data_IF_331577718334
#
_entry.id   IF_331577718334
#
_cell.length_a   1.000
_cell.length_b   1.000
_cell.length_c   1.000
_cell.angle_alpha   90.00
_cell.angle_beta   90.00
_cell.angle_gamma   90.00
#
_symmetry.space_group_name_H-M   'P 1'
#
loop_
_entity.id
_entity.type
_entity.pdbx_description
1 polymer ?
#
# COMPACT_ATOMS: atom_id res chain seq x y z
N UNK A 1 -75.48 -24.74 64.98
CA UNK A 1 -74.78 -25.48 64.01
C UNK A 1 -73.58 -24.66 63.37
N UNK A 2 -72.35 -24.78 63.73
CA UNK A 2 -71.59 -24.17 63.01
C UNK A 2 -70.72 -24.80 61.87
N UNK A 3 -70.62 -24.29 60.54
CA UNK A 3 -70.03 -25.29 59.73
C UNK A 3 -69.04 -24.22 58.99
N UNK A 4 -67.83 -25.17 59.40
CA UNK A 4 -66.35 -24.64 59.09
C UNK A 4 -66.38 -24.65 57.56
N UNK A 5 -66.07 -23.75 56.74
CA UNK A 5 -65.24 -24.47 55.61
C UNK A 5 -64.12 -24.16 55.14
N UNK A 6 -62.89 -25.07 55.43
CA UNK A 6 -61.50 -24.82 54.73
C UNK A 6 -61.33 -24.41 53.64
N UNK A 7 -60.72 -23.43 53.19
CA UNK A 7 -60.60 -23.02 51.87
C UNK A 7 -58.85 -23.90 51.66
N UNK A 8 -58.25 -24.98 51.01
CA UNK A 8 -57.24 -25.58 50.44
C UNK A 8 -56.71 -24.27 49.55
N UNK A 9 -56.12 -23.58 49.42
CA UNK A 9 -55.22 -23.02 48.60
C UNK A 9 -53.70 -24.14 47.95
N UNK A 10 -53.95 -24.48 46.59
CA UNK A 10 -53.17 -25.60 46.04
C UNK A 10 -52.16 -24.27 45.16
N UNK A 11 -50.94 -23.94 45.70
CA UNK A 11 -49.85 -23.39 44.82
C UNK A 11 -49.08 -23.95 44.14
N UNK A 12 -49.47 -23.98 42.91
CA UNK A 12 -49.07 -24.15 41.59
C UNK A 12 -47.61 -23.76 41.37
N UNK A 13 -46.19 -24.33 41.50
CA UNK A 13 -45.10 -23.74 41.46
C UNK A 13 -44.97 -24.29 39.61
N UNK A 14 -45.34 -23.13 38.78
CA UNK A 14 -44.66 -23.34 37.20
C UNK A 14 -42.92 -23.12 37.13
N UNK A 15 -42.05 -24.07 37.17
CA UNK A 15 -40.72 -24.23 36.79
C UNK A 15 -40.68 -23.57 35.21
N UNK A 16 -40.33 -22.40 35.23
CA UNK A 16 -39.38 -21.61 33.85
C UNK A 16 -38.24 -22.48 33.85
N UNK A 17 -37.99 -23.51 33.15
CA UNK A 17 -36.92 -24.13 32.48
C UNK A 17 -36.14 -23.24 31.24
N UNK A 18 -35.36 -22.52 31.52
CA UNK A 18 -34.81 -21.59 30.39
C UNK A 18 -33.48 -22.23 30.21
N UNK A 19 -33.63 -22.93 28.89
CA UNK A 19 -32.42 -23.49 27.91
C UNK A 19 -31.91 -22.22 27.82
N UNK A 20 -30.44 -22.33 28.69
CA UNK A 20 -29.60 -21.99 28.01
C UNK A 20 -28.70 -22.26 26.53
N UNK A 21 -28.89 -22.38 25.72
CA UNK A 21 -28.36 -22.94 24.11
C UNK A 21 -27.13 -22.45 24.18
N UNK A 22 -25.74 -22.63 25.02
CA UNK A 22 -24.74 -22.10 24.93
C UNK A 22 -24.20 -22.38 23.63
N UNK A 23 -24.12 -21.64 22.45
CA UNK A 23 -23.45 -21.50 21.42
C UNK A 23 -22.15 -21.54 21.71
N UNK A 24 -21.66 -22.46 21.27
CA UNK A 24 -20.20 -23.13 21.11
C UNK A 24 -19.86 -21.77 20.12
N UNK A 25 -18.87 -21.44 20.49
CA UNK A 25 -17.75 -20.59 20.02
C UNK A 25 -16.72 -21.81 19.18
N UNK A 26 -17.24 -21.56 17.62
CA UNK A 26 -16.09 -22.53 17.04
C UNK A 26 -14.68 -22.04 17.54
N UNK A 27 -14.30 -22.93 17.64
CA UNK A 27 -12.64 -22.65 17.53
C UNK A 27 -11.89 -22.54 16.17
N UNK A 28 -11.80 -20.96 16.04
CA UNK A 28 -11.20 -21.03 14.72
C UNK A 28 -9.83 -21.39 14.29
N UNK A 29 -9.94 -22.52 13.51
CA UNK A 29 -8.35 -22.81 12.99
C UNK A 29 -7.56 -21.90 12.96
N UNK A 30 -6.53 -22.00 13.03
CA UNK A 30 -5.19 -20.63 12.51
C UNK A 30 -5.69 -20.36 10.89
N UNK A 31 -6.16 -19.07 10.79
CA UNK A 31 -6.32 -18.67 9.40
C UNK A 31 -4.95 -18.76 8.73
N UNK A 32 -5.51 -19.49 7.48
CA UNK A 32 -4.49 -19.48 6.58
C UNK A 32 -4.17 -17.72 6.03
N UNK A 33 -3.34 -17.08 5.70
CA UNK A 33 -2.54 -16.02 5.84
C UNK A 33 -3.91 -15.12 4.76
N UNK A 34 -4.44 -14.27 5.36
CA UNK A 34 -5.27 -13.42 4.46
C UNK A 34 -5.03 -12.45 3.05
N UNK A 35 -3.31 -12.65 3.44
CA UNK A 35 -2.76 -11.84 2.57
C UNK A 35 -2.88 -12.39 0.94
N UNK A 36 -3.58 -11.47 -0.20
CA UNK A 36 -3.25 -12.07 -1.44
C UNK A 36 -1.84 -11.50 -2.03
N UNK A 37 -1.28 -10.44 -1.43
CA UNK A 37 0.17 -9.69 -1.90
C UNK A 37 0.55 -9.48 -0.71
N UNK A 38 1.90 -9.81 -0.59
CA UNK A 38 2.88 -9.41 0.56
C UNK A 38 3.79 -8.89 -0.40
N UNK A 39 4.34 -8.11 -1.10
CA UNK A 39 5.38 -7.39 -1.73
C UNK A 39 6.06 -6.67 -1.33
N UNK A 40 7.78 -7.64 -0.59
CA UNK A 40 8.50 -6.57 0.05
C UNK A 40 9.97 -6.56 -1.00
N UNK A 41 9.68 -6.96 -2.63
CA UNK A 41 10.90 -6.57 -3.67
C UNK A 41 12.43 -7.64 -3.15
N UNK A 42 12.35 -8.19 -2.38
CA UNK A 42 13.55 -9.36 -2.17
C UNK A 42 13.79 -10.71 -2.84
N UNK A 43 12.67 -10.95 -3.33
CA UNK A 43 12.94 -11.97 -4.40
C UNK A 43 13.06 -11.52 -5.89
N UNK A 44 14.74 -11.49 -6.37
CA UNK A 44 14.75 -11.67 -7.77
C UNK A 44 14.74 -13.14 -8.46
N UNK A 45 14.68 -12.91 -9.91
CA UNK A 45 14.77 -14.34 -10.36
C UNK A 45 16.08 -14.78 -10.32
N UNK A 46 16.43 -16.11 -10.37
CA UNK A 46 17.72 -16.88 -10.34
C UNK A 46 18.96 -16.43 -11.40
N UNK A 47 20.07 -16.23 -10.40
CA UNK A 47 20.90 -15.37 -11.35
C UNK A 47 21.24 -14.25 -11.49
N UNK A 48 19.89 -13.29 -11.10
CA UNK A 48 19.87 -11.86 -11.61
C UNK A 48 20.55 -11.17 -9.63
N UNK A 49 20.79 -9.94 -10.51
CA UNK A 49 21.44 -9.05 -9.82
C UNK A 49 20.71 -7.48 -10.00
N UNK A 50 21.39 -6.81 -9.03
CA UNK A 50 21.15 -5.20 -9.63
C UNK A 50 21.81 -4.40 -9.89
N UNK A 51 22.20 -4.09 -11.40
CA UNK A 51 23.39 -3.74 -11.97
C UNK A 51 22.83 -2.64 -12.84
N UNK A 52 21.80 -2.49 -13.12
CA UNK A 52 21.60 -1.11 -13.76
C UNK A 52 19.98 -0.47 -13.34
N UNK A 53 19.77 1.03 -13.75
CA UNK A 53 18.57 1.45 -13.49
C UNK A 53 16.99 1.01 -14.61
N UNK A 54 16.47 0.63 -13.92
CA UNK A 54 15.24 0.33 -14.59
C UNK A 54 14.80 -1.64 -14.70
N UNK A 55 15.49 -1.80 -13.64
CA UNK A 55 15.47 -3.58 -13.61
C UNK A 55 14.48 -4.17 -12.66
N UNK A 56 13.52 -3.43 -12.73
CA UNK A 56 11.91 -3.58 -11.70
C UNK A 56 11.91 -5.52 -12.45
N UNK A 57 11.47 -5.87 -13.73
CA UNK A 57 11.36 -6.63 -14.32
C UNK A 57 12.44 -7.83 -14.12
N UNK A 58 13.18 -7.56 -13.38
CA UNK A 58 14.64 -8.81 -13.01
C UNK A 58 13.55 -9.73 -11.58
N UNK A 59 12.32 -9.36 -10.71
CA UNK A 59 12.26 -9.93 -9.39
C UNK A 59 11.33 -10.89 -9.96
N UNK A 60 11.64 -11.84 -9.16
CA UNK A 60 10.86 -13.23 -9.60
C UNK A 60 9.13 -12.86 -9.65
N UNK A 61 8.34 -13.33 -9.88
CA UNK A 61 6.59 -13.15 -9.44
C UNK A 61 6.08 -12.23 -10.87
N UNK A 62 6.44 -12.08 -11.61
CA UNK A 62 6.06 -11.22 -12.80
C UNK A 62 6.02 -9.76 -12.58
N UNK A 63 6.55 -9.28 -11.76
CA UNK A 63 6.33 -7.71 -11.66
C UNK A 63 6.92 -7.36 -13.22
N UNK A 64 6.15 -6.02 -13.48
CA UNK A 64 6.94 -5.58 -14.58
C UNK A 64 6.72 -3.78 -14.90
N UNK A 65 7.03 -3.14 -15.25
CA UNK A 65 6.71 -1.98 -15.74
C UNK A 65 5.82 -1.40 -16.75
N UNK A 66 5.07 -0.78 -16.81
CA UNK A 66 4.13 -0.82 -17.91
C UNK A 66 4.46 0.45 -19.10
N UNK A 67 5.87 0.93 -18.43
CA UNK A 67 6.23 2.66 -19.39
C UNK A 67 7.63 2.12 -19.58
N UNK A 68 7.65 2.71 -20.87
CA UNK A 68 9.48 2.91 -21.49
C UNK A 68 10.40 3.47 -19.88
N UNK A 69 10.24 4.35 -19.73
CA UNK A 69 10.68 4.77 -18.32
C UNK A 69 10.47 3.90 -17.19
N UNK A 70 11.16 2.78 -17.15
CA UNK A 70 10.80 1.32 -16.14
C UNK A 70 11.29 1.82 -14.70
N UNK A 71 10.35 1.18 -13.47
CA UNK A 71 10.88 1.76 -12.58
C UNK A 71 12.15 0.51 -11.79
N UNK A 72 12.57 1.45 -11.28
CA UNK A 72 13.89 0.88 -10.27
C UNK A 72 14.23 0.04 -9.07
N UNK A 73 14.84 -0.89 -9.08
CA UNK A 73 15.03 -1.44 -7.94
C UNK A 73 16.92 -1.02 -7.38
N UNK A 74 16.42 -1.28 -5.71
CA UNK A 74 17.95 -1.00 -5.60
C UNK A 74 18.22 -2.35 -4.78
N UNK A 75 19.37 -2.46 -3.89
CA UNK A 75 19.28 -4.00 -3.34
C UNK A 75 20.51 -3.12 -1.99
N UNK A 76 21.31 -3.86 -1.00
CA UNK A 76 21.95 -4.05 -0.41
C UNK A 76 22.93 -4.77 -1.23
N UNK A 77 24.28 -4.08 -0.85
CA UNK A 77 25.76 -4.79 -1.82
C UNK A 77 25.14 -4.71 -3.01
N UNK A 78 24.52 -4.24 -3.92
CA UNK A 78 24.21 -3.33 -5.53
C UNK A 78 25.11 -2.14 -5.06
N UNK A 79 26.27 -2.11 -6.06
CA UNK A 79 26.76 -0.79 -6.57
C UNK A 79 26.62 0.34 -5.72
N UNK A 80 27.27 1.48 -5.46
CA UNK A 80 27.38 2.99 -5.11
C UNK A 80 25.61 3.54 -6.09
N UNK A 81 25.57 2.79 -7.21
CA UNK A 81 24.64 3.90 -7.73
C UNK A 81 22.91 3.08 -7.58
N UNK A 82 23.25 1.60 -7.42
CA UNK A 82 21.63 0.85 -6.92
C UNK A 82 21.74 0.37 -5.55
N UNK A 83 22.59 1.07 -4.44
CA UNK A 83 22.72 0.21 -3.45
C UNK A 83 21.61 0.59 -2.26
N UNK A 84 21.48 -0.33 -1.22
CA UNK A 84 21.04 0.73 0.30
C UNK A 84 21.47 0.43 1.40
N UNK A 85 21.80 1.10 2.01
CA UNK A 85 20.72 2.58 1.98
C UNK A 85 21.11 3.96 0.80
N UNK A 86 22.66 3.65 0.47
CA UNK A 86 23.24 4.50 -0.79
C UNK A 86 22.95 4.14 -1.98
N UNK A 87 21.95 5.27 -3.02
CA UNK A 87 22.22 4.69 -4.47
C UNK A 87 22.44 6.25 -5.11
N UNK A 88 22.42 6.80 -6.73
CA UNK A 88 22.04 7.74 -7.20
C UNK A 88 20.94 8.88 -6.79
N UNK A 89 20.20 8.65 -5.99
CA UNK A 89 18.76 8.78 -5.51
C UNK A 89 19.01 9.79 -4.61
N UNK A 90 19.69 9.18 -3.46
CA UNK A 90 20.06 9.38 -2.46
C UNK A 90 19.98 8.56 -0.91
N UNK A 91 19.59 8.25 0.12
CA UNK A 91 20.06 7.41 0.71
C UNK A 91 18.62 7.01 1.84
N UNK A 92 18.19 5.75 1.87
CA UNK A 92 17.04 5.58 2.74
C UNK A 92 17.07 3.97 3.10
N UNK A 93 16.92 4.01 3.96
CA UNK A 93 16.81 2.60 4.45
C UNK A 93 15.94 2.04 4.16
N UNK A 94 15.63 0.03 4.46
CA UNK A 94 14.55 -0.56 4.04
C UNK A 94 13.26 -0.21 5.09
N UNK A 95 12.21 0.06 4.60
CA UNK A 95 10.90 -0.03 5.32
C UNK A 95 11.47 -0.64 6.79
N UNK A 96 10.36 -0.65 8.10
CA UNK A 96 10.30 -1.50 9.29
C UNK A 96 9.56 -2.92 9.40
N UNK A 97 9.27 -3.41 8.27
CA UNK A 97 9.37 -4.85 7.58
C UNK A 97 10.37 -5.75 7.83
N UNK A 98 11.21 -4.53 7.78
CA UNK A 98 13.36 -5.41 7.11
C UNK A 98 12.92 -5.93 5.77
N UNK A 99 14.33 -6.36 5.26
CA UNK A 99 14.83 -6.67 3.87
C UNK A 99 15.49 -5.78 3.52
N UNK A 100 16.38 -5.93 2.21
CA UNK A 100 17.26 -5.92 1.98
C UNK A 100 17.25 -4.44 0.23
N UNK A 101 16.01 -4.70 -0.36
CA UNK A 101 15.90 -4.21 -1.75
C UNK A 101 14.42 -3.28 -1.26
N UNK A 102 14.27 -2.41 -2.14
CA UNK A 102 13.07 -2.10 -2.36
C UNK A 102 13.46 -1.39 -3.93
N UNK A 103 12.09 -0.72 -4.43
CA UNK A 103 11.87 -0.32 -6.13
C UNK A 103 11.65 1.31 -5.79
N UNK A 104 11.57 1.55 -6.74
CA UNK A 104 11.47 3.43 -7.42
C UNK A 104 11.09 3.60 -8.29
N UNK A 105 10.42 4.80 -8.38
CA UNK A 105 9.66 5.31 -9.63
C UNK A 105 9.46 6.57 -9.64
N UNK A 106 9.48 7.40 -10.55
CA UNK A 106 9.24 8.88 -11.00
C UNK A 106 7.88 8.98 -11.15
N UNK A 107 7.29 9.84 -10.22
CA UNK A 107 5.46 10.11 -9.97
C UNK A 107 5.31 11.52 -10.60
N UNK A 108 6.32 12.76 -10.99
CA UNK A 108 5.70 13.55 -11.04
C UNK A 108 6.61 14.39 -11.73
N UNK A 109 6.53 14.96 -13.11
CA UNK A 109 7.18 15.83 -13.39
C UNK A 109 6.72 17.16 -14.27
N UNK A 110 6.97 18.01 -13.84
CA UNK A 110 6.31 19.31 -14.38
C UNK A 110 6.60 19.58 -16.33
N UNK A 111 5.82 20.45 -16.73
CA UNK A 111 6.45 20.50 -18.47
C UNK A 111 5.03 19.40 -19.43
N UNK A 112 6.35 18.96 -20.52
CA UNK A 112 5.35 17.82 -21.34
C UNK A 112 5.85 16.54 -21.05
N UNK A 113 6.46 16.40 -19.76
CA UNK A 113 7.29 14.86 -19.49
C UNK A 113 6.38 14.23 -18.62
N UNK A 114 5.08 13.85 -19.12
CA UNK A 114 4.67 12.44 -18.36
C UNK A 114 5.02 11.60 -18.60
N UNK A 115 5.89 11.39 -20.23
CA UNK A 115 6.19 10.08 -20.65
C UNK A 115 7.44 9.56 -19.92
N UNK A 116 7.95 10.38 -18.81
CA UNK A 116 8.92 10.13 -17.46
C UNK A 116 8.07 9.40 -16.24
N UNK A 117 6.78 9.61 -16.52
CA UNK A 117 6.08 8.50 -15.25
C UNK A 117 6.62 7.08 -15.33
N UNK A 118 7.45 6.22 -14.02
CA UNK A 118 7.33 5.02 -14.00
C UNK A 118 5.99 4.24 -13.16
N UNK A 119 5.66 3.36 -13.19
CA UNK A 119 4.90 2.41 -12.67
C UNK A 119 5.27 1.16 -12.31
N UNK A 120 4.35 0.34 -11.13
CA UNK A 120 4.84 -0.78 -11.07
C UNK A 120 3.91 -1.50 -11.10
N UNK A 121 3.81 -2.78 -11.75
CA UNK A 121 2.69 -3.66 -11.80
C UNK A 121 2.70 -4.69 -10.98
N UNK A 122 2.19 -5.41 -10.46
CA UNK A 122 2.22 -6.05 -9.51
C UNK A 122 1.25 -7.34 -9.72
N UNK A 123 1.11 -8.54 -10.04
CA UNK A 123 0.25 -9.46 -10.06
C UNK A 123 -0.35 -10.43 -8.72
N UNK A 124 -1.31 -10.35 -8.81
CA UNK A 124 -1.79 -11.25 -7.71
C UNK A 124 -1.66 -13.44 -7.87
N UNK A 125 -0.77 -13.73 -7.16
CA UNK A 125 -0.37 -15.04 -7.59
C UNK A 125 -0.74 -15.97 -6.64
N UNK A 126 -0.96 -16.94 -6.88
CA UNK A 126 -1.44 -18.33 -6.09
C UNK A 126 -0.61 -19.56 -6.76
N UNK A 127 0.74 -19.96 -6.51
CA UNK A 127 1.36 -21.04 -6.83
C UNK A 127 2.02 -20.10 -8.33
N UNK A 128 1.67 -20.92 -9.53
CA UNK A 128 1.45 -20.35 -10.90
C UNK A 128 0.81 -19.23 -11.88
N UNK A 129 -0.30 -19.27 -11.02
CA UNK A 129 -1.35 -18.62 -11.81
C UNK A 129 -1.68 -17.67 -11.06
N UNK A 130 -2.77 -16.35 -11.85
CA UNK A 130 -3.10 -15.34 -11.19
C UNK A 130 -4.38 -15.43 -11.01
N UNK A 131 -4.67 -14.66 -10.14
CA UNK A 131 -5.73 -15.28 -8.88
C UNK A 131 -6.63 -13.92 -9.12
N UNK A 132 -7.95 -14.07 -8.44
CA UNK A 132 -8.65 -12.24 -8.55
C UNK A 132 -8.67 -12.54 -7.09
N UNK A 133 -9.18 -10.69 -6.81
CA UNK A 133 -9.99 -10.82 -5.60
C UNK A 133 -11.53 -11.43 -5.51
N UNK A 134 -12.20 -12.06 -4.48
CA UNK A 134 -13.22 -12.14 -4.16
C UNK A 134 -14.56 -10.67 -4.33
N UNK A 135 -15.44 -10.91 -5.36
CA UNK A 135 -16.31 -9.90 -5.41
C UNK A 135 -17.19 -9.62 -3.91
N UNK A 136 -17.09 -8.38 -3.51
CA UNK A 136 -17.67 -8.03 -2.53
C UNK A 136 -17.23 -7.57 -1.05
N UNK A 137 -15.64 -8.75 -1.10
CA UNK A 137 -15.19 -8.63 0.07
C UNK A 137 -14.03 -7.42 0.18
N UNK A 138 -14.22 -6.93 1.25
CA UNK A 138 -12.84 -5.98 1.60
C UNK A 138 -11.48 -6.45 1.82
N UNK A 139 -10.89 -5.27 1.62
CA UNK A 139 -9.65 -5.70 1.59
C UNK A 139 -8.55 -4.90 1.98
N UNK A 140 -7.86 -4.90 2.94
CA UNK A 140 -6.95 -3.45 3.35
C UNK A 140 -5.51 -3.67 2.57
N UNK A 141 -5.40 -2.17 1.84
CA UNK A 141 -3.99 -2.32 0.64
C UNK A 141 -3.60 -0.87 1.51
N UNK A 142 -2.22 -1.26 1.16
CA UNK A 142 -1.22 -0.39 1.49
C UNK A 142 0.23 -0.28 1.07
N UNK A 143 1.18 0.41 0.92
CA UNK A 143 2.26 0.02 0.99
C UNK A 143 2.52 1.74 1.37
N UNK A 144 4.39 1.54 1.43
CA UNK A 144 5.11 2.86 1.95
C UNK A 144 6.01 3.57 0.65
N UNK A 145 5.82 4.50 1.20
CA UNK A 145 6.78 5.44 0.40
C UNK A 145 7.81 6.35 0.87
N UNK A 146 8.48 6.93 0.49
CA UNK A 146 9.76 8.09 0.89
C UNK A 146 9.57 8.53 -0.69
N UNK A 147 10.38 9.95 -0.25
CA UNK A 147 10.72 10.81 -1.08
C UNK A 147 12.51 11.21 -1.25
N UNK A 148 12.84 10.97 -2.49
CA UNK A 148 14.40 10.80 -2.58
C UNK A 148 14.99 11.64 -2.77
N UNK A 149 15.90 11.85 -1.70
CA UNK A 149 17.12 13.18 -1.70
C UNK A 149 16.55 14.24 -3.05
N UNK A 150 17.31 13.24 -3.65
CA UNK A 150 17.49 14.24 -4.99
C UNK A 150 16.31 15.15 -5.87
N UNK A 151 15.13 14.70 -5.29
CA UNK A 151 13.85 15.07 -6.04
C UNK A 151 13.83 16.61 -5.29
N UNK A 152 13.63 17.25 -6.86
CA UNK A 152 12.63 18.76 -6.88
C UNK A 152 11.56 18.91 -6.12
N UNK A 153 10.94 18.05 -6.35
CA UNK A 153 9.58 17.94 -6.09
C UNK A 153 8.96 17.11 -5.16
N UNK A 154 8.15 17.14 -4.43
CA UNK A 154 7.37 16.23 -3.93
C UNK A 154 5.76 16.58 -4.47
N UNK A 155 4.83 15.29 -4.44
CA UNK A 155 3.34 15.64 -5.06
C UNK A 155 2.59 14.50 -4.55
N UNK A 156 1.25 14.99 -4.54
CA UNK A 156 0.21 13.97 -4.60
C UNK A 156 -0.13 13.38 -5.34
N UNK A 157 -1.16 12.53 -5.34
CA UNK A 157 -1.80 11.32 -6.58
C UNK A 157 -0.91 10.18 -6.56
N UNK A 158 0.03 10.23 -5.31
CA UNK A 158 0.60 9.13 -5.45
C UNK A 158 -0.45 7.63 -5.03
N UNK A 159 -0.54 6.60 -5.72
CA UNK A 159 -1.68 5.53 -5.39
C UNK A 159 -1.36 3.99 -6.02
N UNK A 160 -2.62 2.86 -6.27
CA UNK A 160 -2.19 1.92 -6.38
C UNK A 160 -3.59 2.05 -7.22
N UNK A 161 -3.31 1.20 -8.58
CA UNK A 161 -4.94 0.79 -9.36
C UNK A 161 -5.04 -0.35 -9.48
N UNK A 162 -5.97 -0.69 -9.34
CA UNK A 162 -6.16 -2.30 -9.41
C UNK A 162 -6.92 -2.52 -10.71
N UNK A 163 -6.47 -3.87 -11.57
CA UNK A 163 -7.15 -4.46 -12.66
C UNK A 163 -7.33 -5.56 -13.02
N UNK A 164 -7.97 -6.17 -13.96
CA UNK A 164 -8.29 -7.35 -14.82
C UNK A 164 -6.55 -8.03 -15.33
N UNK A 165 -6.42 -6.85 -16.27
CA UNK A 165 -5.25 -7.03 -17.04
C UNK A 165 -3.73 -5.97 -16.53
N UNK A 166 -2.85 -6.52 -16.70
CA UNK A 166 -1.61 -5.53 -16.87
C UNK A 166 -2.03 -4.26 -17.58
N UNK A 167 -1.90 -3.46 -16.80
CA UNK A 167 -1.88 -1.74 -18.27
C UNK A 167 -0.45 -1.69 -18.55
N UNK A 168 -0.91 -1.49 -20.18
CA UNK A 168 0.07 -1.45 -21.05
C UNK A 168 0.57 0.45 -21.36
N UNK A 169 1.39 1.42 -21.47
CA UNK A 169 1.44 2.57 -22.00
C UNK A 169 2.92 3.07 -21.87
N UNK A 170 3.32 2.85 -23.48
CA UNK A 170 4.91 3.05 -23.85
C UNK A 170 5.02 4.62 -23.16
N UNK A 171 4.16 5.33 -23.86
CA UNK A 171 4.79 6.66 -22.93
C UNK A 171 3.28 7.34 -22.84
N UNK A 172 3.25 8.35 -21.75
CA UNK A 172 2.44 8.99 -21.14
C UNK A 172 1.88 8.53 -19.63
N UNK A 173 0.62 8.83 -19.13
CA UNK A 173 -0.47 8.72 -17.90
C UNK A 173 -1.32 7.73 -18.19
N UNK A 174 -0.96 6.46 -17.18
CA UNK A 174 -2.04 5.16 -17.49
C UNK A 174 -3.25 6.12 -16.77
N UNK A 175 -4.74 5.86 -17.53
CA UNK A 175 -6.12 6.34 -17.19
C UNK A 175 -6.54 5.48 -16.40
N UNK A 176 -6.70 6.06 -15.11
CA UNK A 176 -7.30 5.11 -13.98
C UNK A 176 -8.25 6.10 -13.09
N UNK A 177 -9.65 5.53 -13.67
CA UNK A 177 -11.03 6.45 -13.44
C UNK A 177 -11.68 5.65 -12.28
N UNK A 178 -11.79 4.50 -12.84
CA UNK A 178 -12.03 3.51 -10.95
C UNK A 178 -10.88 2.75 -10.65
N UNK A 179 -11.43 2.36 -9.40
CA UNK A 179 -10.48 1.55 -9.03
C UNK A 179 -9.04 1.43 -7.95
N UNK A 180 -8.99 2.97 -8.44
CA UNK A 180 -7.98 3.48 -7.95
C UNK A 180 -7.68 4.27 -6.34
N UNK A 181 -6.54 3.56 -5.66
CA UNK A 181 -6.73 4.02 -4.39
C UNK A 181 -5.39 5.12 -3.69
N UNK A 182 -5.79 5.87 -3.15
CA UNK A 182 -4.81 7.06 -3.18
C UNK A 182 -4.73 7.37 -1.48
N UNK A 183 -5.00 6.69 -0.93
CA UNK A 183 -5.15 6.59 0.98
C UNK A 183 -6.20 7.80 0.84
N UNK A 184 -6.83 8.26 2.60
CA UNK A 184 -7.85 8.84 2.60
C UNK A 184 -7.31 10.49 2.39
N UNK A 185 -6.70 11.15 2.73
CA UNK A 185 -6.09 12.41 2.37
C UNK A 185 -5.53 12.56 0.95
N UNK A 186 -5.31 11.93 0.02
CA UNK A 186 -4.26 11.79 -0.60
C UNK A 186 -3.35 13.25 -0.57
N UNK A 187 -2.33 13.02 0.06
CA UNK A 187 -1.74 13.81 0.84
C UNK A 187 -0.20 14.30 -0.22
N UNK A 188 0.24 15.26 -0.31
CA UNK A 188 1.69 15.51 -0.64
C UNK A 188 2.84 14.74 0.37
N UNK A 189 3.37 13.59 -0.03
CA UNK A 189 4.42 12.89 0.68
C UNK A 189 6.12 13.65 -0.08
N UNK A 190 6.04 14.52 1.20
CA UNK A 190 7.12 15.27 1.20
C UNK A 190 8.75 14.77 2.44
N UNK A 191 8.59 13.65 3.09
CA UNK A 191 9.52 13.84 3.75
C UNK A 191 10.68 12.58 2.95
N UNK A 192 12.14 13.06 3.20
CA UNK A 192 12.80 12.72 3.19
C UNK A 192 13.42 11.93 4.91
N UNK A 193 13.75 10.40 4.55
CA UNK A 193 14.36 9.39 5.84
C UNK A 193 13.45 9.11 6.33
N UNK A 194 12.59 8.38 5.85
CA UNK A 194 11.59 7.83 6.25
C UNK A 194 10.72 7.58 5.44
N UNK A 195 9.09 6.42 5.67
CA UNK A 195 8.43 5.92 4.97
C UNK A 195 6.96 6.28 5.52
N UNK A 196 6.45 6.95 4.69
CA UNK A 196 5.20 7.43 4.61
C UNK A 196 3.86 6.48 4.09
N UNK A 197 2.99 5.74 4.80
CA UNK A 197 1.99 4.93 4.85
C UNK A 197 1.00 5.41 4.10
N UNK A 198 0.94 4.46 2.63
CA UNK A 198 -0.40 5.33 1.74
C UNK A 198 -1.17 3.85 2.26
N UNK A 199 -2.21 3.73 2.52
CA UNK A 199 -3.24 2.96 2.88
C UNK A 199 -5.37 3.44 2.68
N UNK A 200 -5.40 2.36 2.39
CA UNK A 200 -7.24 2.22 1.93
C UNK A 200 -8.01 1.05 2.25
N UNK A 201 -9.11 0.59 2.42
CA UNK A 201 -9.77 -0.19 2.37
C UNK A 201 -10.49 -0.03 1.09
N UNK A 202 -10.65 -1.65 0.43
CA UNK A 202 -11.10 -1.27 -0.86
C UNK A 202 -11.93 -2.53 -1.01
N UNK A 203 -12.95 -2.20 -1.09
CA UNK A 203 -14.41 -3.22 -1.95
C UNK A 203 -13.93 -4.06 -3.36
N UNK A 204 -13.64 -5.18 -3.35
CA UNK A 204 -13.29 -5.98 -4.71
C UNK A 204 -14.73 -6.06 -5.77
N UNK A 205 -14.26 -5.84 -6.50
CA UNK A 205 -15.78 -6.17 -7.89
C UNK A 205 -15.54 -7.27 -8.34
N UNK A 206 -13.98 -8.45 -8.14
CA UNK A 206 -14.04 -9.89 -8.19
C UNK A 206 -13.50 -10.26 -9.66
N UNK A 207 -12.95 -9.13 -10.09
CA UNK A 207 -12.18 -9.47 -11.67
C UNK A 207 -10.59 -8.57 -11.34
N UNK A 208 -10.29 -8.01 -10.18
CA UNK A 208 -8.66 -7.29 -10.12
C UNK A 208 -7.92 -8.44 -9.56
N UNK A 209 -6.79 -8.47 -10.75
CA UNK A 209 -5.48 -9.66 -10.57
C UNK A 209 -4.61 -9.23 -10.91
N UNK A 210 -4.43 -7.72 -10.83
CA UNK A 210 -3.15 -6.85 -10.57
C UNK A 210 -3.08 -5.32 -9.82
N UNK A 211 -2.13 -5.37 -9.66
CA UNK A 211 -2.24 -4.15 -8.43
C UNK A 211 -1.12 -3.22 -8.86
N UNK A 212 -1.43 -1.67 -9.51
CA UNK A 212 -0.29 -1.04 -10.19
C UNK A 212 -0.35 0.11 -9.05
N UNK A 213 1.39 0.74 -8.94
CA UNK A 213 1.53 1.70 -8.29
C UNK A 213 2.44 2.38 -8.77
N UNK A 214 1.44 3.95 -8.58
CA UNK A 214 2.19 5.10 -9.62
C UNK A 214 1.48 6.26 -9.17
N UNK A 215 1.34 7.36 -10.00
CA UNK A 215 0.75 8.81 -10.05
C UNK A 215 -0.06 8.48 -11.67
N UNK A 216 -1.30 8.64 -11.14
CA UNK A 216 -2.09 8.17 -12.46
C UNK A 216 -3.11 9.78 -13.10
N UNK A 217 -2.42 10.72 -12.47
CA UNK A 217 -3.21 11.57 -12.74
C UNK A 217 -2.53 12.99 -13.44
N UNK A 218 -3.34 13.71 -14.57
CA UNK A 218 -2.35 14.77 -15.38
C UNK A 218 -1.77 15.57 -14.22
N UNK A 219 -0.64 16.44 -15.04
CA UNK A 219 0.39 17.34 -14.49
C UNK A 219 -0.50 18.40 -13.68
N UNK A 220 -1.46 18.55 -14.42
CA UNK A 220 -2.52 19.82 -14.51
C UNK A 220 -3.37 19.55 -12.95
N UNK A 221 -3.95 18.10 -12.80
CA UNK A 221 -4.28 17.92 -11.69
C UNK A 221 -3.60 17.28 -10.47
N UNK A 222 -2.17 17.18 -11.02
CA UNK A 222 -1.29 16.72 -9.09
C UNK A 222 -0.67 18.52 -8.66
N UNK A 223 -0.93 17.87 -7.26
CA UNK A 223 -0.82 19.60 -6.52
C UNK A 223 0.71 18.74 -5.96
N UNK A 224 1.57 19.79 -6.55
CA UNK A 224 3.57 19.52 -6.00
C UNK A 224 3.54 20.88 -5.20
N UNK A 225 4.90 20.83 -4.58
CA UNK A 225 5.02 21.29 -4.12
C UNK A 225 7.25 21.22 -4.28
N UNK A 226 7.35 22.59 -4.46
CA UNK A 226 9.59 22.41 -4.78
C UNK A 226 10.16 21.97 -2.94
N UNK A 227 10.69 21.32 -3.18
CA UNK A 227 11.21 21.05 -1.76
C UNK A 227 13.14 21.26 -2.24
N UNK A 228 13.51 21.52 -1.15
CA UNK A 228 14.76 22.01 -1.08
C UNK A 228 15.60 20.41 -0.77
N UNK A 229 16.65 20.28 -1.44
CA UNK A 229 18.00 19.11 -1.38
C UNK A 229 18.26 18.98 0.41
N UNK A 230 18.47 18.12 0.84
CA UNK A 230 19.19 18.14 2.15
C UNK A 230 20.41 18.58 2.10
N UNK A 231 21.29 19.01 3.13
CA UNK A 231 22.14 19.94 2.90
C UNK A 231 23.67 19.20 3.23
N UNK A 232 23.31 17.92 3.75
CA UNK A 232 24.48 16.40 3.56
C UNK A 232 23.92 15.84 2.49
N UNK A 233 23.22 15.75 1.40
CA UNK A 233 22.76 15.00 0.41
C UNK A 233 24.29 15.88 -0.84
N UNK A 234 24.76 14.25 -1.31
CA UNK A 234 25.99 14.64 -2.50
C UNK A 234 25.59 14.86 -4.05
N UNK A 235 24.29 13.79 -3.79
CA UNK A 235 23.57 13.50 -5.34
C UNK A 235 22.55 14.75 -5.85
N UNK A 236 22.77 14.42 -7.12
CA UNK A 236 22.32 15.03 -8.02
C UNK A 236 21.13 16.14 -7.95
N UNK A 237 20.52 17.28 -8.12
CA UNK A 237 19.26 17.13 -8.06
C UNK A 237 18.38 16.85 -9.44
N UNK A 238 17.54 15.97 -9.35
CA UNK A 238 16.30 15.75 -9.99
C UNK A 238 15.34 17.35 -10.14
N UNK A 239 14.88 16.77 -11.73
CA UNK A 239 13.95 17.95 -12.21
C UNK A 239 12.59 17.80 -11.84
N UNK A 240 12.63 16.19 -10.73
CA UNK A 240 11.07 15.69 -10.91
C UNK A 240 11.30 15.08 -9.76
N UNK A 241 10.00 14.77 -8.95
CA UNK A 241 9.58 13.70 -7.53
C UNK A 241 9.54 12.29 -8.08
N UNK A 242 10.73 12.02 -7.59
CA UNK A 242 10.95 10.21 -7.30
C UNK A 242 10.69 9.87 -5.80
N UNK A 243 10.27 8.93 -5.73
CA UNK A 243 10.09 8.10 -4.69
C UNK A 243 10.64 6.51 -4.37
N UNK A 244 10.71 6.33 -3.57
CA UNK A 244 11.30 4.86 -3.09
C UNK A 244 9.99 4.20 -2.55
N UNK A 245 9.32 2.92 -2.73
CA UNK A 245 8.24 1.85 -2.43
C UNK A 245 8.55 0.72 -1.96
N UNK A 246 8.03 0.38 -0.91
CA UNK A 246 8.33 -0.81 -0.40
C UNK A 246 7.06 -1.38 -0.04
N UNK A 247 6.76 -2.83 0.89
CA UNK A 247 5.73 -2.95 1.60
C UNK A 247 4.56 -3.00 1.16
N UNK A 248 4.16 -3.73 -0.24
CA UNK A 248 2.81 -3.28 -1.01
C UNK A 248 1.97 -5.16 -0.23
N UNK A 249 1.08 -4.29 0.29
CA UNK A 249 0.30 -5.15 1.02
C UNK A 249 -1.27 -5.27 0.24
N UNK A 250 -1.43 -6.42 -0.16
CA UNK A 250 -3.10 -6.83 -0.07
C UNK A 250 -4.16 -7.77 0.75
N UNK A 251 -4.30 -7.57 1.80
CA UNK A 251 -5.20 -8.38 2.92
C UNK A 251 -6.35 -8.47 2.66
N UNK A 252 -7.06 -9.54 2.88
CA UNK A 252 -8.58 -9.84 3.23
C UNK A 252 -8.56 -9.51 4.65
N UNK A 253 -9.60 -8.56 5.14
CA UNK A 253 -10.10 -7.81 6.56
C UNK A 253 -11.84 -8.91 6.45
N UNK A 254 -11.78 -8.96 7.55
CA UNK A 254 -13.17 -9.25 8.24
C UNK A 254 -13.77 -8.29 8.88
N UNK A 255 -13.14 -7.25 9.49
CA UNK A 255 -13.34 -5.79 9.89
C UNK A 255 -12.41 -4.83 9.88
N UNK A 256 -12.93 -3.51 9.81
CA UNK A 256 -12.39 -2.65 9.05
C UNK A 256 -11.01 -2.26 10.06
N UNK A 257 -10.92 -2.23 11.47
CA UNK A 257 -10.22 -2.11 12.32
C UNK A 257 -8.95 -2.76 12.20
N UNK A 258 -8.75 -4.46 11.27
CA UNK A 258 -7.79 -5.20 10.72
C UNK A 258 -7.17 -4.50 9.99
N UNK A 259 -7.28 -3.00 9.25
CA UNK A 259 -6.58 -2.64 8.59
C UNK A 259 -5.62 -1.01 9.56
N UNK A 260 -4.62 -0.87 9.14
CA UNK A 260 -4.37 0.36 10.15
C UNK A 260 -4.23 1.63 9.73
N UNK A 261 -5.05 1.45 8.67
CA UNK A 261 -4.90 2.89 7.83
C UNK A 261 -6.30 4.18 8.77
N UNK A 262 -6.40 3.97 9.77
CA UNK A 262 -6.83 4.69 10.85
C UNK A 262 -5.27 5.50 11.44
N UNK A 263 -4.90 4.89 11.90
CA UNK A 263 -3.64 5.05 12.60
C UNK A 263 -3.05 6.17 12.42
N UNK A 264 -2.38 5.42 11.02
CA UNK A 264 -1.69 6.66 9.93
C UNK A 264 -2.85 7.74 9.62
N UNK A 265 -4.01 8.30 9.91
CA UNK A 265 -5.09 8.95 9.79
C UNK A 265 -4.80 9.79 10.72
N UNK A 266 -4.75 9.42 12.36
CA UNK A 266 -4.58 10.43 13.11
C UNK A 266 -3.47 11.09 13.22
N UNK A 267 -2.12 10.36 13.12
CA UNK A 267 -0.70 10.97 13.34
C UNK A 267 -0.38 12.13 12.26
N UNK A 268 -1.47 11.94 11.12
CA UNK A 268 -1.26 12.88 9.94
C UNK A 268 -1.57 14.21 10.70
N UNK A 269 -2.55 14.31 11.49
CA UNK A 269 -3.38 15.06 11.86
C UNK A 269 -2.41 15.92 12.97
N UNK A 270 -1.88 15.51 13.29
CA UNK A 270 -0.27 15.50 14.76
C UNK A 270 0.66 16.33 13.79
N UNK A 271 1.06 15.86 12.09
CA UNK A 271 2.29 16.70 12.07
C UNK A 271 1.57 17.74 11.20
N UNK A 272 0.82 17.90 10.43
CA UNK A 272 0.29 19.31 9.89
C UNK A 272 0.17 20.46 10.79
N UNK A 273 -0.05 19.97 12.27
CA UNK A 273 0.31 21.05 13.58
C UNK A 273 1.48 21.75 13.69
N UNK A 274 2.49 20.44 13.75
CA UNK A 274 4.06 20.85 13.70
C UNK A 274 5.24 21.40 12.87
N UNK A 275 4.04 21.47 11.65
CA UNK A 275 4.58 22.25 10.62
C UNK A 275 4.70 24.03 10.32
N UNK A 276 3.55 23.98 11.11
CA UNK A 276 3.25 25.51 11.41
C UNK A 276 3.94 26.09 12.58
N UNK A 277 4.87 25.81 12.87
CA UNK A 277 5.66 25.85 13.98
C UNK A 277 6.60 26.00 14.00
N UNK A 278 7.28 26.05 12.90
CA UNK A 278 9.00 26.12 12.54
C UNK A 278 8.85 27.49 11.33
N UNK A 279 7.91 27.81 11.00
CA UNK A 279 7.98 28.94 9.86
C UNK A 279 8.34 30.46 9.77
#
# INVERSE_FOLDING_TARGET
MKFNFSILASLTLVLCVTTITAQKKGKRGKSASSDVLNMTFEKLQEDESVTELGAISILDNGVSSPTENAADLFQQGAGKEFGVPNNVFGSEMTSETGGSVYAGFVAYRPGRESSLRSYITIPFLKGKGNISLSKGLKYCIQFDVSLAESSKFACNNIGAYLTKEAPTTPSGIINASENLIRGKHNRIHQGFFGWDKVCQIYTAKGYEKFITIGNFDANSATKFLTVKKPKTSDVEALKHAYYYVDNVTVKLIDSEEECQCIATNQMANVEEYSTLVYA
#
